data_IF_308471609969
#
_entry.id   IF_308471609969
#
_cell.length_a   1.000
_cell.length_b   1.000
_cell.length_c   1.000
_cell.angle_alpha   90.00
_cell.angle_beta   90.00
_cell.angle_gamma   90.00
#
_symmetry.space_group_name_H-M   'P 1'
#
loop_
_entity.id
_entity.type
_entity.pdbx_description
1 polymer ?
#
# COMPACT_ATOMS: atom_id res chain seq x y z
N UNK A 1 10.54 -13.46 11.22
CA UNK A 1 9.49 -13.92 10.50
C UNK A 1 8.67 -14.44 12.26
N UNK A 2 9.53 -14.86 12.98
CA UNK A 2 9.08 -15.69 14.17
C UNK A 2 8.46 -14.55 15.10
N UNK A 3 8.63 -13.66 15.40
CA UNK A 3 7.65 -12.54 16.01
C UNK A 3 6.49 -11.98 15.38
N UNK A 4 5.85 -11.96 14.07
CA UNK A 4 4.62 -12.43 13.06
C UNK A 4 3.97 -13.90 13.71
N UNK A 5 4.40 -15.01 13.89
CA UNK A 5 3.96 -16.08 14.20
C UNK A 5 3.73 -16.11 15.59
N UNK A 6 4.22 -15.68 16.41
CA UNK A 6 4.32 -15.13 17.63
C UNK A 6 2.22 -14.43 17.99
N UNK A 7 2.96 -13.52 17.33
CA UNK A 7 1.75 -12.54 17.44
C UNK A 7 0.62 -12.90 16.64
N UNK A 8 0.15 -14.03 15.65
CA UNK A 8 -0.58 -14.20 14.92
C UNK A 8 -1.29 -15.39 15.76
N UNK A 9 -0.11 -16.18 16.40
CA UNK A 9 -0.80 -17.19 17.59
C UNK A 9 -1.39 -16.63 18.68
N UNK A 10 -0.91 -15.43 19.50
CA UNK A 10 -1.30 -14.91 20.51
C UNK A 10 -2.58 -14.34 20.03
N UNK A 11 -3.38 -14.02 19.02
CA UNK A 11 -4.28 -12.96 18.73
C UNK A 11 -5.39 -14.55 17.78
N UNK A 12 -4.82 -16.03 17.57
CA UNK A 12 -5.91 -16.88 16.96
C UNK A 12 -6.14 -16.57 15.16
N UNK A 13 -5.26 -15.40 14.59
CA UNK A 13 -5.37 -15.52 13.42
C UNK A 13 -4.26 -15.83 12.32
N UNK A 14 -5.15 -17.15 11.37
CA UNK A 14 -4.22 -17.70 11.03
C UNK A 14 -3.25 -16.80 10.09
N UNK A 15 -2.31 -17.55 10.19
CA UNK A 15 -0.97 -16.98 9.38
C UNK A 15 -0.88 -18.00 8.23
N UNK A 16 -0.75 -17.72 6.88
CA UNK A 16 -0.33 -18.56 5.96
C UNK A 16 1.13 -17.59 5.65
N UNK A 17 2.11 -18.47 5.41
CA UNK A 17 3.61 -17.83 5.10
C UNK A 17 3.90 -18.21 3.55
N UNK A 18 3.65 -17.95 2.64
CA UNK A 18 4.08 -18.39 1.27
C UNK A 18 5.53 -17.44 0.97
N UNK A 19 6.91 -18.42 0.46
CA UNK A 19 8.03 -18.35 0.08
C UNK A 19 7.86 -17.95 -1.05
N UNK A 20 7.99 -16.90 -2.31
CA UNK A 20 8.05 -16.92 -3.46
C UNK A 20 9.28 -15.85 -4.36
N UNK A 21 9.59 -16.23 -5.57
CA UNK A 21 10.74 -15.74 -6.23
C UNK A 21 9.98 -14.73 -7.38
N UNK A 22 10.93 -14.12 -7.80
CA UNK A 22 9.96 -13.87 -9.36
C UNK A 22 11.76 -13.82 -10.49
N UNK A 23 11.20 -14.06 -11.76
CA UNK A 23 12.18 -14.40 -12.45
C UNK A 23 12.63 -12.71 -12.84
N UNK A 24 13.75 -12.03 -13.60
CA UNK A 24 14.31 -11.34 -13.94
C UNK A 24 13.59 -10.94 -15.51
N UNK A 25 13.13 -9.71 -15.70
CA UNK A 25 13.03 -9.66 -17.54
C UNK A 25 13.66 -9.68 -17.97
N UNK A 26 13.38 -10.87 -19.26
CA UNK A 26 14.92 -11.03 -19.82
C UNK A 26 14.97 -9.71 -20.89
N UNK A 27 13.85 -9.52 -21.00
CA UNK A 27 13.76 -8.03 -21.99
C UNK A 27 14.59 -6.94 -21.44
N UNK A 28 14.17 -6.72 -20.06
CA UNK A 28 14.57 -5.16 -19.31
C UNK A 28 13.76 -4.13 -19.57
N UNK A 29 12.46 -4.77 -19.92
CA UNK A 29 11.35 -4.50 -20.31
C UNK A 29 10.78 -3.70 -18.95
N UNK A 30 10.72 -4.09 -17.96
CA UNK A 30 10.35 -3.92 -16.80
C UNK A 30 11.21 -3.86 -15.08
N UNK A 31 10.91 -2.75 -14.41
CA UNK A 31 11.56 -2.60 -13.34
C UNK A 31 11.59 -3.72 -12.08
N UNK A 32 12.61 -4.19 -11.30
CA UNK A 32 12.74 -5.13 -10.68
C UNK A 32 11.26 -5.06 -9.30
N UNK A 33 11.56 -3.82 -8.92
CA UNK A 33 10.07 -3.10 -8.26
C UNK A 33 8.61 -3.24 -8.63
N UNK A 34 8.37 -3.10 -10.46
CA UNK A 34 7.23 -3.69 -10.96
C UNK A 34 7.10 -4.94 -10.83
N UNK A 35 8.35 -6.04 -10.91
CA UNK A 35 8.16 -7.36 -11.12
C UNK A 35 7.72 -7.88 -9.56
N UNK A 36 8.35 -7.29 -8.53
CA UNK A 36 8.42 -7.92 -7.18
C UNK A 36 6.78 -7.49 -6.88
N UNK A 37 6.46 -6.43 -7.05
CA UNK A 37 5.17 -5.72 -6.97
C UNK A 37 3.84 -6.43 -7.39
N UNK A 38 4.27 -6.78 -9.18
CA UNK A 38 3.39 -7.76 -9.23
C UNK A 38 2.91 -9.13 -8.84
N UNK A 39 4.08 -9.82 -8.71
CA UNK A 39 4.50 -11.01 -8.39
C UNK A 39 3.91 -11.04 -6.93
N UNK A 40 4.27 -10.29 -5.94
CA UNK A 40 3.57 -10.26 -4.41
C UNK A 40 1.74 -10.42 -4.77
N UNK A 41 1.28 -9.22 -5.46
CA UNK A 41 -0.08 -9.39 -5.80
C UNK A 41 -0.57 -10.83 -6.33
N UNK A 42 0.02 -11.09 -7.57
CA UNK A 42 -0.61 -12.16 -8.14
C UNK A 42 -0.62 -13.56 -7.07
N UNK A 43 0.22 -13.68 -6.24
CA UNK A 43 0.53 -14.63 -5.22
C UNK A 43 -0.69 -14.32 -4.16
N UNK A 44 -1.12 -13.49 -3.49
CA UNK A 44 -1.76 -12.89 -2.54
C UNK A 44 -3.36 -13.30 -3.47
N UNK A 45 -3.57 -12.95 -4.41
CA UNK A 45 -5.01 -13.36 -5.17
C UNK A 45 -5.20 -14.55 -5.45
N UNK A 46 -4.13 -15.53 -6.03
CA UNK A 46 -4.64 -17.07 -5.76
C UNK A 46 -4.47 -17.49 -4.60
N UNK A 47 -3.72 -17.06 -3.53
CA UNK A 47 -4.23 -17.75 -2.11
C UNK A 47 -5.48 -17.35 -1.95
N UNK A 48 -6.07 -16.08 -1.68
CA UNK A 48 -7.13 -15.96 -1.67
C UNK A 48 -8.73 -16.56 -2.18
N UNK A 49 -8.27 -16.71 -3.21
CA UNK A 49 -9.10 -17.88 -4.30
C UNK A 49 -9.03 -19.32 -4.03
N UNK A 50 -7.55 -19.63 -3.36
CA UNK A 50 -7.76 -21.17 -2.90
C UNK A 50 -8.84 -21.70 -1.82
N UNK A 51 -8.25 -19.90 -0.74
CA UNK A 51 -8.93 -20.35 0.30
C UNK A 51 -10.37 -19.50 0.59
N UNK A 52 -10.67 -19.62 -0.68
CA UNK A 52 -12.44 -19.18 -0.98
C UNK A 52 -12.96 -17.94 -0.13
N UNK A 53 -11.78 -16.96 0.08
CA UNK A 53 -12.44 -15.43 0.35
C UNK A 53 -12.75 -14.53 -0.82
N UNK A 54 -13.56 -13.27 -0.70
CA UNK A 54 -14.02 -12.74 -1.76
C UNK A 54 -13.14 -11.35 -1.31
N UNK A 55 -12.42 -11.47 -0.43
CA UNK A 55 -11.88 -9.69 0.39
C UNK A 55 -10.40 -10.07 0.17
N UNK A 56 -9.42 -9.19 0.08
CA UNK A 56 -8.51 -8.94 0.21
C UNK A 56 -8.78 -7.70 1.23
N UNK A 57 -7.84 -7.80 2.11
CA UNK A 57 -7.49 -6.34 2.75
C UNK A 57 -6.30 -5.75 3.00
N UNK A 58 -6.21 -4.87 2.17
CA UNK A 58 -4.49 -4.30 2.18
C UNK A 58 -3.73 -3.08 3.44
N UNK A 59 -3.35 -3.20 4.43
CA UNK A 59 -2.78 -2.29 4.55
C UNK A 59 -1.96 -1.08 4.25
N UNK A 60 -2.38 -0.28 3.43
CA UNK A 60 -2.36 1.17 3.19
C UNK A 60 -2.90 1.90 3.25
N UNK A 61 -2.32 3.27 4.09
CA UNK A 61 -2.77 4.04 5.03
C UNK A 61 -3.43 5.34 4.14
N UNK A 62 -3.82 6.60 4.58
CA UNK A 62 -3.76 7.70 3.85
C UNK A 62 -2.92 8.35 3.05
N UNK A 63 -1.05 8.19 3.63
CA UNK A 63 -0.36 8.83 3.46
C UNK A 63 0.46 8.65 1.92
N UNK A 64 -0.25 6.71 1.53
CA UNK A 64 -0.05 6.07 0.81
C UNK A 64 -0.86 6.70 -0.37
N UNK A 65 -2.14 7.09 -0.23
CA UNK A 65 -3.29 7.06 -0.76
C UNK A 65 -2.93 8.93 -1.54
N UNK A 66 -2.44 9.38 -0.63
CA UNK A 66 -1.81 11.13 -1.11
C UNK A 66 -0.84 11.35 -1.35
N UNK A 67 0.44 10.51 -1.45
CA UNK A 67 1.68 10.22 -2.15
C UNK A 67 1.40 9.56 -3.57
N UNK A 68 0.62 8.31 -3.22
CA UNK A 68 -0.27 7.99 -5.27
C UNK A 68 -0.52 8.75 -5.72
N UNK A 69 -1.29 10.28 -5.36
CA UNK A 69 -2.09 10.90 -5.87
C UNK A 69 -0.91 12.09 -6.32
N UNK A 70 -0.03 12.21 -5.70
CA UNK A 70 1.21 13.09 -6.12
C UNK A 70 1.83 12.75 -7.66
N UNK A 71 2.32 11.20 -7.11
CA UNK A 71 2.81 10.61 -8.26
C UNK A 71 2.24 10.24 -9.04
N UNK A 72 1.14 9.73 -9.29
CA UNK A 72 -0.07 9.76 -10.68
C UNK A 72 0.08 11.44 -11.71
N UNK A 73 -0.31 12.50 -10.79
CA UNK A 73 0.13 13.69 -11.29
C UNK A 73 1.20 13.75 -11.52
N UNK A 74 2.43 14.05 -11.26
CA UNK A 74 3.72 14.11 -11.54
C UNK A 74 4.20 13.84 -12.61
N UNK A 75 3.71 12.09 -12.34
CA UNK A 75 4.88 11.25 -13.67
C UNK A 75 3.73 10.56 -14.87
N UNK A 76 2.51 10.51 -14.30
CA UNK A 76 1.68 10.14 -15.04
C UNK A 76 0.66 10.82 -15.91
N UNK A 77 0.97 12.64 -15.44
CA UNK A 77 -0.21 13.12 -15.89
C UNK A 77 -1.55 13.22 -15.92
N UNK A 78 -2.11 12.17 -14.74
CA UNK A 78 -3.55 11.56 -14.20
C UNK A 78 -3.35 12.33 -12.51
N UNK A 79 -4.69 12.74 -12.42
CA UNK A 79 -5.12 12.67 -11.15
C UNK A 79 -6.21 12.02 -10.83
N UNK A 80 -4.98 10.83 -9.94
CA UNK A 80 -6.14 9.25 -10.12
C UNK A 80 -5.00 9.15 -8.61
N UNK A 81 -6.00 8.13 -7.83
CA UNK A 81 -4.83 7.34 -6.46
C UNK A 81 -5.50 5.78 -6.44
N UNK A 82 -4.70 5.10 -5.14
CA UNK A 82 -5.32 4.09 -5.11
C UNK A 82 -6.69 3.76 -4.28
N UNK A 83 -8.32 3.55 -5.08
CA UNK A 83 -9.10 3.50 -4.44
C UNK A 83 -9.06 2.74 -2.84
N UNK A 84 -10.16 3.45 -2.52
CA UNK A 84 -10.29 2.78 -0.80
C UNK A 84 -11.01 1.10 -1.58
N UNK A 85 -11.65 1.20 -1.86
CA UNK A 85 -12.30 0.29 -2.18
C UNK A 85 -12.35 0.27 -3.98
N UNK A 86 -12.19 -1.55 -4.52
CA UNK A 86 -11.85 -1.70 -5.67
C UNK A 86 -12.69 -3.27 -6.13
N UNK A 87 -13.43 -3.42 -6.98
CA UNK A 87 -13.95 -4.67 -7.16
C UNK A 87 -13.28 -4.64 -8.88
N UNK A 88 -12.26 -6.11 -8.36
CA UNK A 88 -11.87 -6.52 -9.37
C UNK A 88 -12.89 -7.24 -10.64
N UNK A 89 -12.50 -6.79 -11.94
CA UNK A 89 -13.42 -7.84 -13.08
C UNK A 89 -13.05 -8.52 -13.37
N UNK A 90 -11.68 -9.08 -13.49
CA UNK A 90 -11.01 -10.60 -14.07
C UNK A 90 -11.15 -11.86 -12.62
N UNK A 91 -11.65 -11.03 -11.33
CA UNK A 91 -12.07 -11.95 -10.07
C UNK A 91 -12.66 -11.80 -9.41
N UNK A 92 -13.59 -12.56 -8.93
CA UNK A 92 -14.21 -12.19 -7.46
C UNK A 92 -14.27 -11.81 -6.43
N UNK A 93 -13.52 -10.82 -6.72
CA UNK A 93 -12.81 -10.28 -5.07
C UNK A 93 -12.80 -8.71 -5.29
N UNK A 94 -13.10 -8.44 -4.26
CA UNK A 94 -12.85 -6.87 -3.66
C UNK A 94 -11.44 -6.78 -2.95
N UNK A 95 -10.86 -5.41 -3.55
CA UNK A 95 -9.94 -5.16 -2.46
C UNK A 95 -10.22 -4.17 -2.15
N UNK A 96 -9.83 -4.06 -0.35
CA UNK A 96 -10.51 -3.04 0.53
C UNK A 96 -9.14 -2.39 1.04
N UNK A 97 -8.92 -1.44 1.82
CA UNK A 97 -8.23 -0.30 2.48
C UNK A 97 -8.40 0.24 3.88
N UNK A 98 -8.95 -0.65 4.99
CA UNK A 98 -9.49 -0.31 6.62
C UNK A 98 -8.54 0.86 6.79
N UNK A 99 -7.14 0.62 6.52
CA UNK A 99 -6.53 1.92 7.21
C UNK A 99 -6.80 3.41 6.55
N UNK A 100 -7.32 3.31 5.33
CA UNK A 100 -7.29 4.52 4.63
C UNK A 100 -7.63 6.03 5.06
N UNK A 101 -8.30 6.07 5.74
CA UNK A 101 -8.65 7.47 6.80
C UNK A 101 -7.41 7.84 7.99
N UNK A 102 -6.64 6.40 8.13
CA UNK A 102 -5.59 6.88 9.30
C UNK A 102 -4.25 7.35 8.81
N UNK A 103 -3.58 8.54 9.44
CA UNK A 103 -2.35 8.63 8.92
C UNK A 103 -1.34 7.71 9.55
N UNK A 104 0.05 7.79 8.26
CA UNK A 104 1.30 6.99 9.04
C UNK A 104 1.60 7.51 10.19
N UNK A 105 1.78 8.51 10.84
CA UNK A 105 1.88 9.43 11.71
C UNK A 105 1.05 9.08 13.23
N UNK A 106 -0.23 8.64 12.98
CA UNK A 106 -0.89 8.14 14.17
C UNK A 106 -0.75 6.39 14.31
N UNK A 107 -0.66 5.73 13.29
CA UNK A 107 -0.12 4.43 13.29
C UNK A 107 0.99 4.39 13.65
N UNK A 108 2.63 4.68 13.72
CA UNK A 108 3.19 4.67 14.50
C UNK A 108 3.24 4.96 15.93
N UNK A 109 2.88 6.05 16.06
CA UNK A 109 2.19 6.57 17.54
C UNK A 109 1.44 5.03 18.25
N UNK A 110 0.12 4.73 17.71
CA UNK A 110 -0.73 3.28 17.77
C UNK A 110 0.39 2.16 17.72
N UNK A 111 1.07 1.82 16.99
CA UNK A 111 2.59 0.88 17.02
C UNK A 111 3.36 0.74 17.94
N UNK A 112 3.57 2.07 18.73
CA UNK A 112 4.64 2.40 19.31
C UNK A 112 3.97 1.62 21.02
N UNK A 113 2.37 2.73 21.11
CA UNK A 113 1.89 2.30 22.36
C UNK A 113 1.36 0.79 22.63
N UNK A 114 1.25 -0.14 21.35
CA UNK A 114 0.99 -1.61 21.60
C UNK A 114 2.46 -2.60 21.30
N UNK A 115 3.66 -1.65 21.55
CA UNK A 115 4.98 -2.19 21.60
C UNK A 115 5.20 -3.14 20.13
N UNK A 116 4.49 -2.88 19.49
CA UNK A 116 5.06 -3.72 17.50
C UNK A 116 6.05 -3.29 17.65
N UNK A 117 6.80 -4.42 16.70
CA UNK A 117 8.59 -4.11 16.97
C UNK A 117 8.45 -4.06 15.14
N UNK A 118 8.84 -2.93 14.77
CA UNK A 118 9.56 -2.50 13.10
C UNK A 118 9.88 -3.74 12.52
N UNK A 119 9.11 -3.64 11.37
CA UNK A 119 9.75 -5.51 10.18
C UNK A 119 11.51 -4.55 9.34
N UNK A 120 12.43 -5.35 9.51
CA UNK A 120 13.24 -4.54 8.99
C UNK A 120 12.92 -4.72 7.47
N UNK A 121 13.67 -3.40 6.70
CA UNK A 121 13.36 -3.41 5.40
C UNK A 121 14.57 -3.90 5.10
N UNK A 122 14.67 -4.87 4.11
CA UNK A 122 15.21 -5.74 3.02
C UNK A 122 15.43 -5.77 1.99
N UNK A 123 14.63 -4.60 0.88
CA UNK A 123 14.70 -4.13 -0.13
C UNK A 123 15.82 -3.33 -0.67
N UNK A 124 16.63 -4.09 -1.13
CA UNK A 124 18.03 -2.91 -1.85
C UNK A 124 17.26 -1.32 -3.07
N UNK A 125 16.03 -1.25 -3.06
CA UNK A 125 15.78 -0.46 -4.12
C UNK A 125 15.07 0.70 -3.28
N UNK A 126 14.87 0.47 -1.90
CA UNK A 126 13.89 1.41 -1.51
C UNK A 126 14.46 2.81 -1.05
N UNK A 127 15.84 2.94 -0.97
CA UNK A 127 16.45 4.15 -1.21
C UNK A 127 16.65 5.37 -2.00
N UNK A 128 16.45 4.57 -3.52
CA UNK A 128 16.42 5.34 -4.71
C UNK A 128 14.92 5.34 -5.20
N UNK A 129 13.55 5.39 -4.64
CA UNK A 129 12.39 4.99 -5.40
C UNK A 129 11.89 7.09 -5.46
N UNK A 130 10.84 7.27 -6.46
CA UNK A 130 10.23 8.15 -6.68
C UNK A 130 9.34 8.50 -5.15
N UNK A 131 9.17 7.61 -4.46
CA UNK A 131 8.71 7.13 -3.55
C UNK A 131 8.67 8.43 -2.45
N UNK A 132 10.16 8.45 -2.60
CA UNK A 132 10.92 9.32 -1.17
C UNK A 132 11.09 10.42 -1.65
N UNK A 133 11.55 10.67 -3.42
CA UNK A 133 10.97 12.44 -3.72
C UNK A 133 9.66 12.80 -2.98
N UNK A 134 8.01 12.10 -3.47
CA UNK A 134 7.32 12.70 -3.51
C UNK A 134 6.69 12.84 -2.03
N UNK A 135 7.35 12.14 -1.34
CA UNK A 135 7.38 12.32 0.52
C UNK A 135 8.01 13.21 0.93
N UNK A 136 9.16 14.12 -0.14
CA UNK A 136 9.42 14.81 0.38
C UNK A 136 8.57 16.34 0.17
N UNK A 137 8.05 16.38 -1.21
CA UNK A 137 7.16 17.27 -1.46
C UNK A 137 5.93 17.12 -0.74
N UNK A 138 5.16 15.75 -0.33
CA UNK A 138 4.03 16.10 0.66
C UNK A 138 4.28 16.76 1.90
N UNK A 139 5.72 16.86 2.56
CA UNK A 139 5.88 17.18 3.31
C UNK A 139 6.19 18.47 3.50
N UNK A 140 6.67 19.49 2.10
CA UNK A 140 6.54 20.64 1.98
C UNK A 140 5.50 21.39 1.84
N UNK A 141 4.11 20.60 1.46
CA UNK A 141 3.11 20.96 0.91
C UNK A 141 1.87 20.78 2.28
N UNK A 142 2.92 20.14 3.33
CA UNK A 142 1.98 20.11 5.16
C UNK A 142 2.48 21.27 5.64
N UNK A 143 4.01 21.91 5.34
CA UNK A 143 4.37 22.85 5.97
C UNK A 143 3.95 23.93 5.01
N UNK A 144 3.49 24.39 4.19
CA UNK A 144 2.69 25.66 3.20
C UNK A 144 1.43 25.35 3.86
N UNK A 145 0.55 24.38 4.01
CA UNK A 145 -1.00 24.43 4.44
C UNK A 145 -0.97 22.98 5.36
N UNK A 146 -1.32 23.18 6.49
CA UNK A 146 -1.48 22.45 7.67
C UNK A 146 -2.51 21.51 7.11
N UNK A 147 -3.98 22.41 6.64
CA UNK A 147 -4.89 21.35 5.58
C UNK A 147 -4.58 20.53 4.23
N UNK A 148 -3.31 20.80 4.20
CA UNK A 148 -3.13 20.08 3.05
C UNK A 148 -3.44 18.84 2.81
N UNK A 149 -3.84 18.07 4.05
CA UNK A 149 -4.40 16.45 3.76
C UNK A 149 -5.75 16.46 3.27
N UNK A 150 -6.43 17.44 4.14
CA UNK A 150 -7.96 17.95 4.43
C UNK A 150 -8.46 17.99 2.64
N UNK A 151 -7.55 19.12 2.04
CA UNK A 151 -7.55 19.57 0.78
C UNK A 151 -7.42 18.23 -0.22
N UNK A 152 -6.29 18.26 -0.25
CA UNK A 152 -5.94 16.64 -1.23
C UNK A 152 -7.02 15.72 -1.34
N UNK A 153 -7.46 14.95 0.09
CA UNK A 153 -8.59 14.09 0.24
C UNK A 153 -9.91 14.61 -0.40
N UNK A 154 -10.49 15.72 -0.46
CA UNK A 154 -11.58 15.98 -0.44
C UNK A 154 -11.53 16.46 -2.11
N UNK A 155 -10.46 17.18 -2.91
CA UNK A 155 -10.56 16.94 -3.85
C UNK A 155 -9.58 15.61 -4.79
N UNK A 156 -9.31 14.58 -4.04
CA UNK A 156 -10.22 13.11 -4.39
C UNK A 156 -11.12 12.08 -4.52
N UNK A 157 -11.68 12.68 -3.37
CA UNK A 157 -13.35 12.50 -3.05
C UNK A 157 -14.16 12.54 -4.16
N UNK A 158 -14.10 14.58 -4.53
CA UNK A 158 -14.83 14.93 -5.00
C UNK A 158 -14.66 14.81 -6.90
N UNK A 159 -13.34 14.21 -7.22
CA UNK A 159 -12.95 13.59 -8.35
C UNK A 159 -13.53 12.19 -8.59
N UNK A 160 -13.65 11.89 -8.05
CA UNK A 160 -14.72 9.90 -7.47
C UNK A 160 -12.99 8.84 -7.68
N UNK A 161 -11.93 10.11 -7.62
CA UNK A 161 -10.84 8.41 -7.44
C UNK A 161 -10.29 8.11 -5.92
N UNK A 162 -11.38 7.80 -4.90
CA UNK A 162 -11.64 6.74 -4.15
C UNK A 162 -12.11 5.69 -3.84
N UNK A 163 -13.59 5.94 -5.06
CA UNK A 163 -14.48 4.61 -5.48
C UNK A 163 -13.99 4.08 -6.18
N UNK A 164 -14.16 2.57 -6.79
CA UNK A 164 -14.16 2.06 -8.06
C UNK A 164 -15.36 0.84 -8.16
#
# INVERSE_FOLDING_TARGET
MQYLKDRCSKWHIPLHVIETGYEEDRDKKRTPCFLCSWNRRKVLFSQAQALHFNKIALGHHQDDILRTALMNLTFNGTFSTMPVRIRMRKFDMTIIRPLAMISEADLKKWAALNCYQPVVKICPFDDVSNRTHIERVANEMERLNDDYRHSLWHALHKSGALVE
#
